data_IF_799880789864
#
_entry.id   IF_799880789864
#
_cell.length_a   1.000
_cell.length_b   1.000
_cell.length_c   1.000
_cell.angle_alpha   90.00
_cell.angle_beta   90.00
_cell.angle_gamma   90.00
#
_symmetry.space_group_name_H-M   'P 1'
#
loop_
_entity.id
_entity.type
_entity.pdbx_description
1 polymer ?
#
# COMPACT_ATOMS: atom_id res chain seq x y z
N UNK A 1 -7.53 22.72 9.67
CA UNK A 1 -8.12 21.59 10.15
C UNK A 1 -9.33 21.76 9.30
N UNK A 2 -9.93 22.96 8.57
CA UNK A 2 -10.94 23.67 7.13
C UNK A 2 -10.89 22.51 6.19
N UNK A 3 -10.02 21.88 5.37
CA UNK A 3 -9.54 21.39 4.15
C UNK A 3 -9.90 19.89 4.19
N UNK A 4 -10.11 19.27 5.27
CA UNK A 4 -10.65 18.10 5.19
C UNK A 4 -11.80 17.40 4.67
N UNK A 5 -12.67 18.41 4.96
CA UNK A 5 -14.25 18.57 4.45
C UNK A 5 -14.89 18.67 3.12
N UNK A 6 -13.81 19.13 2.16
CA UNK A 6 -14.16 18.83 0.53
C UNK A 6 -13.74 17.86 -0.01
N UNK A 7 -13.14 16.44 0.53
CA UNK A 7 -12.84 15.18 -0.08
C UNK A 7 -14.03 14.55 0.23
N UNK A 8 -14.60 14.78 1.52
CA UNK A 8 -16.28 13.89 1.28
C UNK A 8 -17.02 14.98 1.62
N UNK A 9 -17.69 14.35 0.33
CA UNK A 9 -19.03 15.38 -0.20
C UNK A 9 -20.06 15.48 1.21
N UNK A 10 -20.12 14.00 2.31
CA UNK A 10 -21.25 14.12 3.14
C UNK A 10 -20.44 14.75 4.34
N UNK A 11 -19.70 15.27 4.39
CA UNK A 11 -18.70 16.31 5.31
C UNK A 11 -19.42 17.96 5.11
N UNK A 12 -20.24 17.96 4.00
CA UNK A 12 -20.31 19.21 3.27
C UNK A 12 -21.82 19.41 3.76
N UNK A 13 -22.42 20.93 4.04
CA UNK A 13 -23.42 21.05 4.57
C UNK A 13 -24.76 21.06 3.74
N UNK A 14 -26.16 20.39 3.77
CA UNK A 14 -26.93 19.83 2.58
C UNK A 14 -27.40 21.54 2.27
N UNK A 15 -27.44 21.81 2.94
CA UNK A 15 -28.13 23.83 2.05
C UNK A 15 -26.83 24.37 0.97
N UNK A 16 -25.56 23.83 1.49
CA UNK A 16 -24.28 24.20 0.81
C UNK A 16 -24.59 23.14 -1.12
N UNK A 17 -24.63 21.78 -0.56
CA UNK A 17 -24.98 20.88 -1.52
C UNK A 17 -26.21 20.91 -2.58
N UNK A 18 -27.01 21.62 -1.67
CA UNK A 18 -28.07 21.76 -2.78
C UNK A 18 -28.00 23.48 -3.84
N UNK A 19 -27.19 24.15 -3.54
CA UNK A 19 -26.45 25.67 -4.02
C UNK A 19 -25.72 25.26 -5.31
N UNK A 20 -25.35 24.03 -5.13
CA UNK A 20 -23.52 23.91 -5.83
C UNK A 20 -23.34 22.75 -6.86
N UNK A 21 -23.13 22.82 -7.97
CA UNK A 21 -22.90 21.60 -8.79
C UNK A 21 -21.96 20.85 -7.95
N UNK A 22 -22.24 19.59 -7.40
CA UNK A 22 -21.03 18.97 -7.02
C UNK A 22 -20.43 18.31 -8.20
N UNK A 23 -18.95 18.34 -8.38
CA UNK A 23 -18.07 17.48 -9.42
C UNK A 23 -17.16 16.87 -8.47
N UNK A 24 -17.40 15.13 -8.97
CA UNK A 24 -16.70 14.01 -8.29
C UNK A 24 -15.35 14.17 -9.13
N UNK A 25 -13.77 14.26 -8.54
CA UNK A 25 -13.09 13.92 -9.05
C UNK A 25 -12.84 12.21 -8.77
N UNK A 26 -12.01 11.43 -9.31
CA UNK A 26 -11.88 10.19 -8.95
C UNK A 26 -10.61 10.22 -8.91
N UNK A 27 -9.80 9.25 -8.34
CA UNK A 27 -8.38 9.09 -8.41
C UNK A 27 -7.62 8.41 -9.97
N UNK A 28 -6.54 9.11 -10.31
CA UNK A 28 -6.34 9.07 -11.75
C UNK A 28 -5.48 7.72 -11.65
N UNK A 29 -5.84 7.31 -13.06
CA UNK A 29 -5.21 5.78 -13.77
C UNK A 29 -3.80 6.06 -13.59
N UNK A 30 -2.98 5.26 -13.92
CA UNK A 30 -1.43 4.49 -13.50
C UNK A 30 -0.88 5.13 -15.14
N UNK A 31 -1.52 5.05 -15.52
CA UNK A 31 -1.29 5.26 -17.42
C UNK A 31 -1.56 6.94 -17.16
N UNK A 32 -2.02 7.57 -16.88
CA UNK A 32 -2.53 8.93 -16.80
C UNK A 32 -1.53 9.94 -15.73
N UNK A 33 -0.41 9.16 -14.56
CA UNK A 33 0.16 9.28 -13.84
C UNK A 33 1.10 9.29 -14.81
N UNK A 34 2.20 8.18 -15.32
CA UNK A 34 3.16 7.54 -15.94
C UNK A 34 3.17 9.17 -17.25
N UNK A 35 1.73 8.99 -17.84
CA UNK A 35 2.36 10.22 -19.58
C UNK A 35 2.18 11.57 -18.66
N UNK A 36 2.08 12.08 -17.11
CA UNK A 36 2.20 13.09 -16.58
C UNK A 36 3.94 13.22 -16.11
N UNK A 37 3.94 12.45 -15.48
CA UNK A 37 5.68 12.10 -15.14
C UNK A 37 6.26 12.15 -16.09
N UNK A 38 6.08 11.65 -17.09
CA UNK A 38 8.03 11.55 -18.26
C UNK A 38 7.54 12.72 -19.35
N UNK A 39 6.48 13.39 -19.43
CA UNK A 39 6.60 15.46 -19.33
C UNK A 39 7.11 15.96 -18.76
N UNK A 40 7.46 15.57 -17.49
CA UNK A 40 8.29 16.29 -16.36
C UNK A 40 9.51 16.04 -16.40
N UNK A 41 9.57 14.33 -16.56
CA UNK A 41 11.20 14.07 -16.33
C UNK A 41 12.12 14.30 -17.54
N UNK A 42 11.17 14.79 -18.68
CA UNK A 42 11.66 15.57 -20.12
C UNK A 42 12.38 16.91 -20.06
N UNK A 43 11.35 17.42 -19.36
CA UNK A 43 11.53 19.13 -18.93
C UNK A 43 12.69 19.27 -18.47
N UNK A 44 13.01 18.49 -16.94
CA UNK A 44 13.50 18.92 -15.76
C UNK A 44 15.25 17.77 -16.26
N UNK A 45 15.19 17.14 -17.30
CA UNK A 45 16.37 16.16 -17.71
C UNK A 45 16.97 15.12 -16.70
N UNK A 46 15.84 14.52 -15.84
CA UNK A 46 16.07 13.73 -14.45
C UNK A 46 16.65 12.15 -15.10
N UNK A 47 17.57 11.67 -14.94
CA UNK A 47 17.81 10.38 -14.91
C UNK A 47 17.27 9.32 -13.99
N UNK A 48 16.50 8.54 -14.99
CA UNK A 48 15.47 7.62 -14.41
C UNK A 48 15.29 5.98 -15.27
N UNK A 49 14.52 5.55 -14.50
CA UNK A 49 14.70 3.78 -15.05
C UNK A 49 13.41 3.16 -14.96
N UNK A 50 13.41 2.58 -15.71
CA UNK A 50 11.70 2.37 -15.93
C UNK A 50 11.02 1.69 -14.93
N UNK A 51 11.94 0.60 -13.75
CA UNK A 51 11.58 0.48 -12.37
C UNK A 51 11.02 0.65 -11.24
N UNK A 52 12.26 2.42 -11.43
CA UNK A 52 12.15 3.36 -10.73
C UNK A 52 10.69 3.92 -10.93
N UNK A 53 10.48 4.51 -12.09
CA UNK A 53 9.11 4.92 -12.66
C UNK A 53 7.41 4.43 -11.90
N UNK A 54 8.08 3.10 -12.23
CA UNK A 54 6.69 1.93 -11.48
C UNK A 54 6.81 2.28 -10.60
N UNK A 55 7.84 2.08 -9.47
CA UNK A 55 7.78 2.26 -8.65
C UNK A 55 6.94 3.51 -7.39
N UNK A 56 7.37 4.78 -8.00
CA UNK A 56 6.70 6.10 -7.80
C UNK A 56 5.10 5.79 -8.32
N UNK A 57 4.60 4.77 -9.50
CA UNK A 57 3.17 4.68 -9.43
C UNK A 57 2.69 4.08 -8.41
N UNK A 58 2.89 2.93 -7.90
CA UNK A 58 2.31 1.80 -6.64
C UNK A 58 2.40 2.87 -5.61
N UNK A 59 3.93 3.63 -5.50
CA UNK A 59 3.59 4.33 -3.90
C UNK A 59 2.65 5.55 -3.93
N UNK A 60 2.05 5.93 -5.23
CA UNK A 60 1.70 7.49 -5.42
C UNK A 60 0.14 6.81 -5.07
N UNK A 61 -0.61 5.83 -5.28
CA UNK A 61 -1.76 5.10 -5.41
C UNK A 61 -2.83 6.09 -5.77
N UNK A 62 -2.56 6.63 -6.91
CA UNK A 62 -3.35 7.50 -7.57
C UNK A 62 -3.37 9.19 -7.53
N UNK A 63 -2.46 9.36 -6.60
CA UNK A 63 -2.67 10.90 -6.01
C UNK A 63 -1.09 11.53 -7.01
N UNK A 64 -1.38 12.67 -8.06
CA UNK A 64 -0.35 13.23 -8.63
C UNK A 64 0.38 13.68 -7.70
N UNK A 65 -0.04 14.57 -6.85
CA UNK A 65 1.09 15.49 -5.90
C UNK A 65 1.92 14.48 -5.42
N UNK A 66 1.48 13.26 -4.59
CA UNK A 66 2.15 12.29 -3.87
C UNK A 66 3.39 11.79 -5.12
N UNK A 67 3.44 11.45 -6.32
CA UNK A 67 3.92 10.91 -7.10
C UNK A 67 4.96 11.68 -7.52
N UNK A 68 4.87 13.64 -7.47
CA UNK A 68 5.81 14.42 -7.63
C UNK A 68 6.69 14.41 -6.64
N UNK A 69 6.41 14.54 -5.76
CA UNK A 69 6.96 14.85 -4.00
C UNK A 69 7.64 14.01 -4.22
N UNK A 70 7.88 12.44 -4.37
CA UNK A 70 7.96 11.21 -4.10
C UNK A 70 9.26 11.49 -5.54
N UNK A 71 9.25 11.76 -6.32
CA UNK A 71 9.67 12.34 -8.16
C UNK A 71 11.04 12.87 -7.55
N UNK A 72 10.82 14.34 -6.88
CA UNK A 72 11.48 15.33 -6.74
C UNK A 72 12.30 14.59 -5.35
N UNK A 73 12.03 14.20 -4.22
CA UNK A 73 12.60 13.34 -3.28
C UNK A 73 13.65 12.98 -3.76
N UNK A 74 13.51 11.72 -4.54
CA UNK A 74 14.34 11.13 -5.08
C UNK A 74 15.81 11.58 -5.90
N UNK A 75 15.31 12.26 -6.38
CA UNK A 75 16.64 13.27 -7.78
C UNK A 75 16.95 14.14 -6.51
N UNK A 76 16.32 14.71 -5.57
CA UNK A 76 17.29 15.62 -4.88
C UNK A 76 18.20 14.89 -4.00
N UNK A 77 17.88 13.59 -3.14
CA UNK A 77 18.01 12.42 -2.26
C UNK A 77 19.45 12.15 -3.00
N UNK A 78 18.88 11.43 -4.24
CA UNK A 78 20.30 10.27 -4.74
C UNK A 78 20.50 10.45 -6.28
N UNK A 79 20.01 11.97 -6.82
CA UNK A 79 20.51 11.96 -8.02
C UNK A 79 19.71 11.18 -9.25
N UNK A 80 19.71 9.81 -8.93
CA UNK A 80 19.24 9.13 -10.15
C UNK A 80 18.00 8.36 -9.95
N UNK A 81 16.62 8.01 -10.60
CA UNK A 81 15.34 7.68 -9.89
C UNK A 81 15.61 6.03 -10.04
N UNK A 82 15.70 5.12 -9.28
CA UNK A 82 15.85 3.65 -9.16
C UNK A 82 14.67 2.87 -8.55
N UNK A 83 14.24 1.62 -8.56
CA UNK A 83 13.09 1.35 -7.66
C UNK A 83 13.58 1.11 -6.05
N UNK A 84 14.83 1.21 -5.86
CA UNK A 84 15.52 1.10 -4.42
C UNK A 84 15.86 1.97 -3.60
N UNK A 85 15.68 3.08 -4.31
CA UNK A 85 16.20 5.11 -3.64
C UNK A 85 14.52 5.41 -3.76
N UNK A 86 13.79 4.63 -4.05
CA UNK A 86 12.53 4.89 -4.45
C UNK A 86 11.45 4.66 -3.38
N UNK A 87 12.13 3.54 -2.76
CA UNK A 87 11.39 2.52 -1.77
C UNK A 87 11.87 3.15 -0.49
N UNK A 88 13.56 3.58 -0.58
CA UNK A 88 14.25 3.96 0.84
C UNK A 88 13.70 5.69 0.69
N UNK A 89 13.23 6.31 0.01
CA UNK A 89 12.77 7.78 0.32
C UNK A 89 11.31 7.61 0.81
N UNK A 90 10.74 6.52 0.26
CA UNK A 90 9.03 6.29 0.67
C UNK A 90 8.97 5.81 1.90
N UNK A 91 10.17 4.96 2.57
CA UNK A 91 9.90 4.02 3.84
C UNK A 91 8.75 3.18 3.95
N UNK A 92 8.87 2.94 2.50
CA UNK A 92 7.59 1.82 1.92
C UNK A 92 8.39 0.13 1.99
N UNK A 93 7.90 -0.76 2.77
CA UNK A 93 8.05 -2.42 2.25
C UNK A 93 8.27 -2.88 0.98
N UNK A 94 9.61 -3.35 0.84
CA UNK A 94 10.00 -4.32 -0.71
C UNK A 94 8.79 -4.66 -1.06
N UNK A 95 7.65 -4.56 -2.61
CA UNK A 95 6.54 -5.63 -2.78
C UNK A 95 6.79 -7.09 -2.99
N UNK A 96 8.19 -7.00 -2.95
CA UNK A 96 8.80 -8.34 -3.01
C UNK A 96 8.96 -9.26 -1.69
N UNK A 97 8.83 -8.79 -0.58
CA UNK A 97 9.34 -9.16 0.55
C UNK A 97 7.76 -9.34 1.04
N UNK A 98 6.99 -8.91 0.88
CA UNK A 98 5.52 -8.88 1.64
C UNK A 98 4.84 -9.98 0.09
N UNK A 99 5.23 -10.21 -0.80
CA UNK A 99 4.67 -11.60 -1.71
C UNK A 99 5.57 -12.97 -1.16
N UNK A 100 6.58 -12.84 -1.28
CA UNK A 100 7.02 -13.94 -0.52
C UNK A 100 6.74 -14.13 0.77
N UNK A 101 6.43 -13.02 2.00
CA UNK A 101 5.46 -13.84 3.07
C UNK A 101 3.96 -14.12 2.99
N UNK A 102 3.26 -13.64 1.96
CA UNK A 102 2.22 -14.26 1.42
C UNK A 102 2.20 -15.31 1.22
N UNK A 103 3.32 -15.64 -0.04
CA UNK A 103 3.56 -17.17 -0.20
C UNK A 103 3.85 -17.99 0.96
N UNK A 104 4.46 -17.74 2.24
CA UNK A 104 4.43 -18.44 3.10
C UNK A 104 3.13 -18.76 3.75
N UNK A 105 2.66 -17.77 4.11
CA UNK A 105 1.42 -17.71 4.77
C UNK A 105 0.23 -19.11 3.83
N UNK A 106 0.29 -19.05 2.48
CA UNK A 106 -0.19 -20.31 1.75
C UNK A 106 0.34 -21.51 1.50
N UNK A 107 1.72 -21.21 1.78
CA UNK A 107 2.27 -22.60 2.39
C UNK A 107 2.06 -23.39 3.86
N UNK A 108 1.23 -22.47 4.81
CA UNK A 108 0.87 -22.90 5.84
C UNK A 108 2.16 -22.82 7.03
N UNK A 109 3.46 -21.72 6.30
CA UNK A 109 4.76 -22.28 7.34
C UNK A 109 4.70 -20.13 7.87
N UNK A 110 4.17 -20.39 9.28
CA UNK A 110 3.99 -19.34 10.17
C UNK A 110 5.53 -18.76 10.12
N UNK A 111 6.67 -19.65 10.40
CA UNK A 111 7.85 -19.31 11.13
C UNK A 111 8.60 -18.31 9.86
N UNK A 112 8.43 -19.17 8.63
CA UNK A 112 9.11 -18.22 8.00
C UNK A 112 8.51 -17.15 7.43
N UNK A 113 7.37 -17.02 7.80
CA UNK A 113 6.44 -15.74 7.25
C UNK A 113 6.56 -14.98 8.81
N UNK A 114 6.73 -15.35 9.64
CA UNK A 114 7.29 -14.40 11.16
C UNK A 114 8.11 -13.88 10.93
N UNK A 115 9.48 -14.21 10.05
CA UNK A 115 10.92 -14.26 10.07
C UNK A 115 10.57 -12.84 9.76
N UNK A 116 10.35 -12.87 7.94
CA UNK A 116 9.97 -11.84 7.32
C UNK A 116 9.37 -10.75 7.89
N UNK A 117 8.14 -10.77 9.00
CA UNK A 117 7.79 -9.81 9.42
C UNK A 117 8.60 -9.02 10.66
N UNK A 118 9.39 -10.02 10.89
CA UNK A 118 10.67 -9.94 12.31
C UNK A 118 11.38 -8.71 11.73
N UNK A 119 12.24 -9.29 10.55
CA UNK A 119 12.85 -8.47 9.68
C UNK A 119 12.28 -6.92 9.42
N UNK A 120 11.00 -6.57 8.69
CA UNK A 120 9.94 -5.86 8.56
C UNK A 120 10.03 -4.59 10.00
N UNK A 121 9.51 -5.37 11.15
CA UNK A 121 9.83 -4.95 12.51
C UNK A 121 11.05 -3.75 12.98
N UNK A 122 12.02 -5.01 12.65
CA UNK A 122 13.53 -4.42 12.96
C UNK A 122 14.09 -3.06 12.11
N UNK A 123 13.48 -3.17 10.76
CA UNK A 123 13.71 -2.01 9.97
C UNK A 123 13.02 -0.60 10.33
N UNK A 124 11.99 -0.96 11.43
CA UNK A 124 11.25 0.42 11.69
C UNK A 124 9.92 0.74 11.10
N UNK A 125 9.25 -0.36 10.52
CA UNK A 125 8.43 0.35 9.26
C UNK A 125 7.27 0.11 10.35
N UNK A 126 6.44 1.26 10.11
CA UNK A 126 4.63 1.43 11.05
C UNK A 126 4.12 -0.14 10.36
N UNK A 127 3.42 -0.69 11.37
CA UNK A 127 2.42 -1.58 11.92
C UNK A 127 1.39 -1.21 10.48
N UNK A 128 0.93 0.29 10.83
CA UNK A 128 -0.19 0.40 9.47
C UNK A 128 0.26 0.49 8.08
N UNK A 129 1.74 1.00 7.81
CA UNK A 129 2.25 0.59 6.69
C UNK A 129 2.32 -0.88 5.63
N UNK A 130 2.71 -1.68 6.96
CA UNK A 130 2.93 -2.89 6.61
C UNK A 130 1.81 -3.86 6.38
N UNK A 131 0.27 -3.15 7.28
CA UNK A 131 -1.02 -4.25 7.10
C UNK A 131 -1.19 -3.46 5.84
N UNK A 132 -1.04 -1.84 5.10
CA UNK A 132 -1.54 -1.11 4.22
C UNK A 132 -0.94 -2.41 2.59
N UNK A 133 0.76 -2.51 3.01
CA UNK A 133 0.94 -3.23 1.44
C UNK A 133 0.89 -4.58 1.67
N UNK A 134 0.40 -5.45 2.15
CA UNK A 134 0.20 -6.76 2.38
C UNK A 134 -1.62 -6.46 1.92
N UNK A 135 -1.97 -6.08 2.70
CA UNK A 135 -3.98 -5.94 2.01
C UNK A 135 -3.28 -5.43 0.24
N UNK A 136 -2.30 -4.33 -0.56
CA UNK A 136 -2.35 -3.88 -2.18
C UNK A 136 -1.89 -5.41 -2.55
N UNK A 137 -0.58 -6.08 -1.92
CA UNK A 137 -0.54 -7.31 -2.53
C UNK A 137 -1.02 -8.24 -2.92
N UNK A 138 -1.58 -8.44 -1.70
CA UNK A 138 -2.95 -10.08 -1.76
C UNK A 138 -3.84 -9.45 -3.17
N UNK A 139 -4.26 -8.16 -3.16
CA UNK A 139 -5.57 -7.83 -3.84
C UNK A 139 -4.87 -8.49 -5.54
N UNK A 140 -4.08 -8.09 -5.59
CA UNK A 140 -3.09 -8.28 -6.50
C UNK A 140 -2.18 -9.52 -6.61
N UNK A 141 -2.31 -10.63 -5.87
CA UNK A 141 -1.82 -12.06 -5.80
C UNK A 141 -2.61 -12.63 -6.38
N UNK A 142 -1.72 -13.94 -7.23
CA UNK A 142 -2.64 -15.01 -7.82
C UNK A 142 -3.18 -15.84 -7.14
N UNK A 143 -4.11 -16.17 -6.86
CA UNK A 143 -4.65 -16.96 -5.71
C UNK A 143 -5.92 -17.52 -6.02
N UNK A 144 -6.26 -18.81 -5.85
CA UNK A 144 -8.36 -18.99 -5.60
C UNK A 144 -9.08 -17.99 -5.09
N UNK A 145 -10.10 -17.28 -5.82
CA UNK A 145 -10.89 -16.37 -5.29
C UNK A 145 -11.02 -16.89 -4.08
N UNK A 146 -11.90 -17.64 -3.67
CA UNK A 146 -12.34 -18.18 -2.30
C UNK A 146 -11.25 -17.78 -1.04
N UNK A 147 -10.00 -18.09 -1.33
CA UNK A 147 -9.21 -17.60 -0.46
C UNK A 147 -8.77 -16.54 -0.06
N UNK A 148 -8.58 -15.78 -1.02
CA UNK A 148 -8.45 -14.26 -1.59
C UNK A 148 -9.44 -13.57 -0.90
N UNK A 149 -10.78 -13.27 -0.80
CA UNK A 149 -12.10 -12.74 0.16
C UNK A 149 -11.46 -13.01 1.49
N UNK A 150 -11.02 -14.56 1.74
CA UNK A 150 -10.90 -14.99 3.17
C UNK A 150 -9.58 -14.41 3.61
N UNK A 151 -8.66 -14.27 2.96
CA UNK A 151 -7.11 -12.92 3.34
C UNK A 151 -8.10 -11.90 3.15
N UNK A 152 -8.46 -11.06 2.77
CA UNK A 152 -9.06 -9.62 2.24
C UNK A 152 -9.53 -9.42 4.18
N UNK A 153 -10.45 -10.27 4.26
CA UNK A 153 -11.46 -10.06 5.48
C UNK A 153 -10.64 -10.10 6.83
N UNK A 154 -9.77 -11.23 7.08
CA UNK A 154 -8.90 -11.34 8.07
C UNK A 154 -8.00 -9.67 8.42
N UNK A 155 -7.23 -9.37 7.04
CA UNK A 155 -6.45 -8.09 7.05
C UNK A 155 -7.21 -6.92 7.40
N UNK A 156 -8.36 -6.98 6.79
CA UNK A 156 -9.37 -5.61 7.03
C UNK A 156 -9.64 -6.18 8.77
N UNK A 157 -9.76 -6.48 8.88
CA UNK A 157 -10.02 -7.06 10.89
C UNK A 157 -8.92 -6.30 11.79
N UNK A 158 -7.72 -7.23 11.15
CA UNK A 158 -6.40 -6.49 11.88
C UNK A 158 -6.47 -5.15 11.48
N UNK A 159 -6.66 -4.60 10.39
CA UNK A 159 -6.43 -3.00 9.99
C UNK A 159 -7.49 -2.36 10.87
N UNK A 160 -8.49 -2.47 10.77
CA UNK A 160 -9.06 -1.84 12.09
C UNK A 160 -9.32 -2.24 13.16
N UNK A 161 -8.73 -2.81 13.66
CA UNK A 161 -7.73 -3.50 15.51
C UNK A 161 -6.95 -2.27 15.19
N UNK A 162 -5.89 -1.77 14.65
CA UNK A 162 -4.89 -1.20 14.30
C UNK A 162 -5.34 0.43 14.58
N UNK A 163 -6.21 0.60 14.13
CA UNK A 163 -6.74 2.22 13.68
C UNK A 163 -7.52 2.83 15.32
N UNK A 164 -7.97 1.50 15.96
CA UNK A 164 -8.52 1.31 16.85
C UNK A 164 -7.12 1.50 18.15
N UNK A 165 -5.84 1.67 17.71
CA UNK A 165 -5.06 2.06 18.83
C UNK A 165 -4.29 0.67 19.13
N UNK A 166 -4.64 -0.56 18.24
CA UNK A 166 -3.55 -1.75 18.97
C UNK A 166 -2.49 -2.34 17.66
N UNK A 167 -1.72 -1.94 17.98
CA UNK A 167 -0.53 -1.76 16.98
C UNK A 167 0.46 -2.40 17.22
N UNK A 168 0.75 -3.30 18.36
CA UNK A 168 1.58 -4.35 18.33
C UNK A 168 1.85 -5.45 17.20
N UNK A 169 3.26 -5.76 18.02
CA UNK A 169 3.99 -6.89 16.76
C UNK A 169 3.17 -8.49 17.08
N UNK A 170 2.46 -8.35 18.20
CA UNK A 170 1.73 -9.62 18.64
C UNK A 170 0.30 -9.46 17.68
N UNK A 171 -0.11 -8.28 17.35
CA UNK A 171 -1.20 -8.34 16.55
C UNK A 171 -1.11 -8.66 15.08
N UNK A 172 0.24 -8.37 14.27
CA UNK A 172 0.54 -9.11 13.14
C UNK A 172 0.55 -10.35 13.25
N UNK A 173 1.50 -10.76 14.12
CA UNK A 173 1.54 -12.03 14.40
C UNK A 173 0.74 -12.93 14.42
N UNK A 174 -0.83 -12.57 15.19
CA UNK A 174 -1.84 -12.89 15.40
C UNK A 174 -3.11 -12.80 13.93
N UNK A 175 -2.18 -11.95 13.14
CA UNK A 175 -2.63 -12.10 11.73
C UNK A 175 -2.14 -12.81 10.52
N UNK A 176 -0.79 -13.24 10.96
CA UNK A 176 0.13 -14.32 10.35
C UNK A 176 -0.39 -15.61 10.31
N UNK A 177 -0.96 -15.58 11.64
CA UNK A 177 -1.56 -17.06 12.42
C UNK A 177 -2.35 -17.51 11.77
N UNK A 178 -3.65 -16.17 11.50
CA UNK A 178 -5.11 -16.96 11.02
C UNK A 178 -5.31 -16.81 9.48
N UNK A 179 -4.06 -16.65 8.68
CA UNK A 179 -4.00 -16.74 7.10
C UNK A 179 -3.72 -17.79 6.90
N UNK A 180 -2.33 -18.25 7.81
CA UNK A 180 -2.00 -20.06 7.58
C UNK A 180 -3.30 -20.86 7.94
N UNK A 181 -4.15 -20.46 9.32
CA UNK A 181 -5.21 -21.57 9.27
C UNK A 181 -6.08 -21.48 8.37
N UNK A 182 -6.33 -20.05 7.57
CA UNK A 182 -7.52 -20.64 6.27
C UNK A 182 -6.97 -20.62 5.39
N UNK A 183 -5.74 -21.41 5.45
CA UNK A 183 -5.18 -21.68 4.10
C UNK A 183 -5.30 -23.42 4.21
N UNK A 184 -4.62 -23.57 6.01
CA UNK A 184 -4.89 -25.41 6.31
C UNK A 184 -6.59 -25.53 5.57
N UNK A 185 -7.06 -26.49 5.39
CA UNK A 185 -8.34 -26.50 5.03
C UNK A 185 -9.19 -26.61 5.85
N UNK A 186 -10.05 -27.17 5.89
CA UNK A 186 -11.43 -26.68 7.23
C UNK A 186 -11.04 -27.96 7.57
N UNK A 187 -10.53 -28.29 9.34
CA UNK A 187 -11.11 -29.87 10.00
C UNK A 187 -11.88 -29.94 9.42
N UNK A 188 -12.60 -31.18 8.60
CA UNK A 188 -13.82 -31.64 8.72
C UNK A 188 -14.33 -31.91 9.81
N UNK A 189 -15.92 -31.30 10.31
CA UNK A 189 -16.61 -31.56 11.31
C UNK A 189 -18.13 -31.50 10.58
#
# INVERSE_FOLDING_TARGET
>A
EKEGEANYTSLSSEPIQSRCAVLRYTKLTDAQILARLLKIVEKEDVSYTDDGLEAIIFTAQGDMRQALNNLQSTYSGFGFINSENVFKVCDEPHPLLVKEMIQHCINANIDEAYKILAHLWRLGYSPEDVVGNIFRVCKTFQMPEYLKLEFIKEIGYTHMKMAEGVNSLLQMAGLLARLCQKTAAPAAS
#
